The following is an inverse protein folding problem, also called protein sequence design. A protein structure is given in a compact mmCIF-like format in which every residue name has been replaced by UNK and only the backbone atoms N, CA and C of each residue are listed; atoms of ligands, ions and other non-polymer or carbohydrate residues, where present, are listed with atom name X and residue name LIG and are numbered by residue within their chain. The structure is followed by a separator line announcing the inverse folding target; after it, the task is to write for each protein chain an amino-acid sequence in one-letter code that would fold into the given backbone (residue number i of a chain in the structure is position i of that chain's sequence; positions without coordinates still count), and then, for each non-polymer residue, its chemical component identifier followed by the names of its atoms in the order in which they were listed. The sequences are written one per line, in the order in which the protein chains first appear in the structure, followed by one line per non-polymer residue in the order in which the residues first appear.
data_IF_185388741183
#
_entry.id   IF_185388741183
#
_cell.length_a   1.000
_cell.length_b   1.000
_cell.length_c   1.000
_cell.angle_alpha   90.00
_cell.angle_beta   90.00
_cell.angle_gamma   90.00
#
_symmetry.space_group_name_H-M   'P 1'
#
loop_
_entity.id
_entity.type
_entity.pdbx_description
1 polymer ?
#
# COMPACT_ATOMS: atom_id res chain seq x y z
N UNK A 1 -5.75 10.75 28.24
CA UNK A 1 -6.64 9.01 28.19
C UNK A 1 -6.10 8.54 28.84
N UNK A 2 -5.47 7.41 28.14
CA UNK A 2 -5.05 6.17 28.63
C UNK A 2 -4.36 6.25 30.23
N UNK A 3 -3.59 7.40 30.49
CA UNK A 3 -2.79 7.60 31.17
C UNK A 3 -3.95 7.73 32.86
N UNK A 4 -4.52 9.03 32.46
CA UNK A 4 -5.81 8.44 33.53
C UNK A 4 -6.54 6.66 33.94
N UNK A 5 -6.50 5.83 32.85
CA UNK A 5 -7.04 4.38 32.79
C UNK A 5 -5.85 3.83 33.43
N UNK A 6 -4.65 3.96 33.25
CA UNK A 6 -3.44 3.01 33.61
C UNK A 6 -3.01 3.16 35.37
N UNK A 7 -3.71 4.64 35.89
CA UNK A 7 -3.27 4.36 37.38
C UNK A 7 -4.80 3.80 37.77
N UNK A 8 -6.07 3.89 37.06
CA UNK A 8 -6.92 3.11 37.63
C UNK A 8 -6.54 1.64 37.42
N UNK A 9 -6.34 1.23 36.29
CA UNK A 9 -5.99 -0.18 36.21
C UNK A 9 -5.14 -0.87 37.11
N UNK A 10 -3.87 -0.19 37.50
CA UNK A 10 -2.66 -0.36 38.91
C UNK A 10 -3.58 -0.63 39.67
N UNK A 11 -4.19 -0.47 40.38
CA UNK A 11 -4.85 0.12 41.93
C UNK A 11 -5.79 -1.10 41.50
N UNK A 12 -6.52 -1.39 40.86
CA UNK A 12 -7.66 -2.60 40.94
C UNK A 12 -7.87 -3.47 40.18
N UNK A 13 -6.87 -3.80 39.00
CA UNK A 13 -6.67 -5.18 38.43
C UNK A 13 -5.94 -6.49 38.96
N UNK A 14 -6.38 -7.94 38.98
CA UNK A 14 -5.66 -8.53 38.67
C UNK A 14 -5.19 -8.46 37.60
N UNK A 15 -3.92 -9.55 38.38
CA UNK A 15 -2.94 -10.20 37.16
C UNK A 15 -3.70 -10.53 35.74
N UNK A 16 -4.38 -11.48 36.43
CA UNK A 16 -5.36 -12.35 34.81
C UNK A 16 -6.34 -11.38 34.13
N UNK A 17 -6.66 -10.29 34.99
CA UNK A 17 -7.39 -9.45 34.14
C UNK A 17 -7.06 -8.42 33.48
N UNK A 18 -5.89 -7.80 33.93
CA UNK A 18 -4.75 -7.34 32.90
C UNK A 18 -4.26 -7.71 32.09
N UNK A 19 -3.86 -9.11 32.06
CA UNK A 19 -3.82 -10.58 30.89
C UNK A 19 -4.89 -10.37 29.86
N UNK A 20 -5.96 -10.48 30.43
CA UNK A 20 -7.43 -10.08 29.21
C UNK A 20 -7.37 -9.13 28.54
N UNK A 21 -7.31 -8.06 29.53
CA UNK A 21 -7.15 -6.47 28.55
C UNK A 21 -6.18 -6.58 27.61
N UNK A 22 -4.85 -6.49 28.11
CA UNK A 22 -4.01 -6.90 27.41
C UNK A 22 -4.21 -7.78 25.62
N UNK A 23 -4.76 -8.86 26.35
CA UNK A 23 -5.16 -9.80 24.67
C UNK A 23 -6.09 -8.93 24.06
N UNK A 24 -7.33 -8.11 24.47
CA UNK A 24 -8.28 -7.65 23.41
C UNK A 24 -7.40 -6.44 23.24
N UNK A 25 -6.62 -5.46 23.52
CA UNK A 25 -6.36 -4.81 23.02
C UNK A 25 -5.68 -5.00 22.24
N UNK A 26 -4.50 -5.96 21.71
CA UNK A 26 -3.71 -6.50 20.70
C UNK A 26 -4.79 -7.29 19.69
N UNK A 27 -5.88 -8.03 20.37
CA UNK A 27 -7.30 -8.26 18.94
C UNK A 27 -7.40 -7.07 18.11
N UNK A 28 -8.35 -6.18 18.88
CA UNK A 28 -8.53 -4.47 17.97
C UNK A 28 -7.04 -4.03 17.33
N UNK A 29 -5.73 -3.82 17.90
CA UNK A 29 -5.23 -3.56 16.92
C UNK A 29 -4.45 -4.16 15.90
N UNK A 30 -4.63 -5.58 16.02
CA UNK A 30 -4.88 -6.50 15.20
C UNK A 30 -5.99 -6.27 13.62
N UNK A 31 -6.95 -6.22 14.40
CA UNK A 31 -7.83 -5.85 13.60
C UNK A 31 -7.48 -4.67 12.31
N UNK A 32 -7.41 -3.34 13.17
CA UNK A 32 -7.10 -2.20 12.86
C UNK A 32 -6.00 -2.42 11.81
N UNK A 33 -5.35 -3.04 12.00
CA UNK A 33 -4.02 -3.08 11.02
C UNK A 33 -4.69 -3.57 9.88
N UNK A 34 -5.56 -5.12 10.27
CA UNK A 34 -5.86 -5.03 8.59
C UNK A 34 -6.71 -4.96 8.08
N UNK A 35 -7.50 -3.51 8.95
CA UNK A 35 -8.44 -2.92 7.62
C UNK A 35 -7.29 -1.87 6.96
N UNK A 36 -6.70 -1.20 7.89
CA UNK A 36 -5.89 -0.40 7.18
C UNK A 36 -5.34 -1.06 6.06
N UNK A 37 -5.28 -2.17 6.06
CA UNK A 37 -4.26 -3.29 4.71
C UNK A 37 -5.12 -3.42 3.61
N UNK A 38 -6.45 -3.73 4.18
CA UNK A 38 -7.26 -3.62 3.40
C UNK A 38 -7.49 -2.48 2.16
N UNK A 39 -7.56 -1.12 3.02
CA UNK A 39 -7.70 -0.10 2.08
C UNK A 39 -7.26 0.16 1.80
N UNK A 40 -5.72 0.08 2.07
CA UNK A 40 -4.58 0.83 1.04
C UNK A 40 -4.13 -0.16 -0.30
N UNK A 41 -5.01 -1.74 -0.19
CA UNK A 41 -4.74 -2.48 -0.93
C UNK A 41 -6.08 -2.11 -2.18
N UNK A 42 -7.21 -1.81 -1.85
CA UNK A 42 -8.22 -1.04 -2.48
C UNK A 42 -7.83 0.10 -2.97
N UNK A 43 -7.10 1.04 -2.71
CA UNK A 43 -6.30 2.08 -3.40
C UNK A 43 -5.46 1.75 -4.59
N UNK A 44 -4.91 0.95 -4.07
CA UNK A 44 -3.17 0.23 -5.28
C UNK A 44 -4.21 -0.39 -5.86
N UNK A 45 -5.09 -1.18 -6.20
CA UNK A 45 -5.63 -2.04 -7.06
C UNK A 45 -7.03 -0.87 -7.61
N UNK A 46 -7.47 -0.28 -7.91
CA UNK A 46 -8.63 0.67 -7.88
C UNK A 46 -7.75 1.86 -8.61
N UNK A 47 -6.52 2.25 -8.42
CA UNK A 47 -5.92 3.73 -8.57
C UNK A 47 -6.05 3.36 -10.19
N UNK A 48 -6.28 4.47 -10.93
CA UNK A 48 -6.45 4.67 -12.38
C UNK A 48 -5.38 6.12 -12.71
N UNK A 49 -4.82 6.45 -13.54
CA UNK A 49 -4.25 7.19 -13.98
C UNK A 49 -5.31 8.13 -15.45
N UNK A 50 -5.76 9.67 -15.11
CA UNK A 50 -6.94 10.23 -16.07
C UNK A 50 -6.05 10.50 -17.37
N UNK A 51 -6.36 10.63 -18.34
CA UNK A 51 -5.85 10.85 -19.45
C UNK A 51 -4.75 12.62 -19.69
N UNK A 52 -5.10 12.63 -18.76
CA UNK A 52 -4.55 14.53 -18.62
C UNK A 52 -3.95 14.74 -18.21
N UNK A 53 -3.85 13.75 -16.66
CA UNK A 53 -2.85 14.31 -15.65
C UNK A 53 -1.21 13.54 -15.78
N UNK A 54 -0.83 14.20 -14.61
CA UNK A 54 0.27 13.82 -14.49
C UNK A 54 0.86 12.32 -14.57
N UNK A 55 2.00 11.70 -15.44
CA UNK A 55 2.05 10.53 -15.34
C UNK A 55 3.59 10.47 -13.90
N UNK A 56 3.78 11.39 -13.51
CA UNK A 56 4.90 11.57 -12.04
C UNK A 56 4.01 11.46 -11.13
N UNK A 57 3.21 12.20 -10.97
CA UNK A 57 2.06 12.38 -9.90
C UNK A 57 1.41 11.27 -10.05
N UNK A 58 1.21 10.46 -10.81
CA UNK A 58 0.32 9.12 -10.67
C UNK A 58 1.20 7.97 -10.47
N UNK A 59 2.65 8.15 -10.57
CA UNK A 59 3.42 7.17 -10.10
C UNK A 59 4.21 6.99 -8.67
N UNK A 60 4.31 8.87 -8.00
CA UNK A 60 4.19 9.26 -6.82
C UNK A 60 3.04 8.44 -6.07
N UNK A 61 1.66 8.65 -6.42
CA UNK A 61 1.08 7.74 -5.42
C UNK A 61 0.85 6.66 -5.64
N UNK A 62 0.87 5.44 -6.90
CA UNK A 62 1.00 4.40 -6.74
C UNK A 62 2.11 4.35 -5.73
N UNK A 63 3.37 4.41 -6.29
CA UNK A 63 4.48 4.15 -5.17
C UNK A 63 4.43 4.18 -3.96
N UNK A 64 3.64 5.27 -3.46
CA UNK A 64 3.19 5.59 -2.18
C UNK A 64 1.99 4.66 -1.27
N UNK A 65 1.31 3.65 -2.33
CA UNK A 65 0.55 2.80 -1.88
C UNK A 65 1.46 1.66 -1.71
N UNK A 66 2.20 1.55 -2.83
CA UNK A 66 3.10 0.29 -2.66
C UNK A 66 4.11 0.19 -1.50
N UNK A 67 4.60 1.14 -0.82
CA UNK A 67 4.88 1.31 0.24
C UNK A 67 4.77 1.35 1.64
N UNK A 68 3.35 1.97 1.65
CA UNK A 68 2.21 1.63 2.70
C UNK A 68 2.15 0.53 2.70
N UNK A 69 2.10 -0.71 2.06
CA UNK A 69 1.78 -1.66 1.83
C UNK A 69 2.62 -2.79 2.42
N UNK A 70 3.81 -2.54 2.11
CA UNK A 70 5.73 -2.89 2.80
C UNK A 70 5.40 -2.98 3.97
N UNK A 71 4.94 -1.39 4.60
CA UNK A 71 4.81 -1.35 5.82
C UNK A 71 4.13 -1.86 7.09
N UNK A 72 3.31 -2.18 6.08
CA UNK A 72 1.86 -2.84 6.86
C UNK A 72 2.39 -4.65 6.57
N UNK A 73 3.45 -4.77 6.14
CA UNK A 73 4.05 -6.56 6.16
C UNK A 73 3.46 -7.25 4.63
N UNK A 74 3.25 -6.25 3.76
CA UNK A 74 2.26 -6.95 2.35
C UNK A 74 3.82 -6.72 1.65
N UNK A 75 4.44 -7.77 1.42
CA UNK A 75 5.59 -7.26 0.16
C UNK A 75 4.98 -8.41 -1.38
N UNK A 76 4.85 -7.35 -2.24
CA UNK A 76 4.17 -7.89 -3.51
C UNK A 76 5.54 -8.07 -4.11
N UNK A 77 5.39 -9.17 -5.11
CA UNK A 77 6.39 -9.68 -5.91
C UNK A 77 6.06 -7.85 -7.18
N UNK A 78 8.01 -7.64 -7.12
CA UNK A 78 8.02 -6.67 -8.26
C UNK A 78 7.04 -6.91 -9.83
N UNK A 79 7.08 -7.79 -9.82
CA UNK A 79 6.60 -8.41 -11.07
C UNK A 79 5.03 -7.82 -11.50
N UNK A 80 4.46 -8.31 -10.08
CA UNK A 80 2.96 -7.71 -9.66
C UNK A 80 2.61 -6.16 -9.46
N UNK A 81 3.60 -5.52 -8.99
CA UNK A 81 4.04 -4.50 -9.07
C UNK A 81 3.61 -3.66 -10.03
N UNK A 82 4.42 -4.52 -10.70
CA UNK A 82 4.60 -4.06 -12.71
C UNK A 82 3.50 -3.53 -13.49
N UNK A 83 3.15 -4.74 -13.29
CA UNK A 83 1.96 -5.21 -14.36
C UNK A 83 0.20 -4.50 -13.36
N UNK A 84 0.48 -4.48 -11.93
CA UNK A 84 -0.51 -3.27 -11.58
C UNK A 84 -0.42 -1.60 -12.13
N UNK A 85 0.92 -1.12 -12.31
CA UNK A 85 1.13 0.03 -12.80
C UNK A 85 0.95 0.51 -14.15
N UNK A 86 0.96 -0.71 -15.04
CA UNK A 86 0.59 -0.74 -16.38
C UNK A 86 -0.52 -1.14 -16.63
N UNK A 87 -1.01 -1.39 -15.97
CA UNK A 87 -2.96 -1.88 -15.65
C UNK A 87 -3.46 -0.65 -15.70
N UNK A 88 -2.97 0.67 -14.90
CA UNK A 88 -3.51 1.46 -14.50
C UNK A 88 -3.55 2.81 -15.39
N UNK A 89 -2.57 2.80 -16.25
CA UNK A 89 -1.93 3.80 -17.47
C UNK A 89 -3.61 3.98 -18.16
N UNK A 90 -3.56 5.07 -18.76
CA UNK A 90 -4.75 5.31 -19.50
C UNK A 90 -4.62 4.76 -21.21
N UNK A 91 -5.82 5.18 -22.39
CA UNK A 91 -5.88 4.50 -23.19
C UNK A 91 -4.65 4.82 -24.30
N UNK A 92 -3.98 6.07 -23.88
CA UNK A 92 -2.88 6.91 -24.30
C UNK A 92 -1.22 6.05 -24.68
N UNK A 93 -1.49 5.48 -23.29
CA UNK A 93 -0.35 4.44 -23.19
C UNK A 93 -0.33 3.03 -23.90
N UNK A 94 -1.30 2.95 -24.36
CA UNK A 94 -1.49 1.51 -24.99
C UNK A 94 -0.49 0.99 -25.73
N UNK A 95 0.49 1.71 -26.77
CA UNK A 95 1.62 1.37 -27.27
C UNK A 95 2.90 1.23 -26.67
N UNK A 96 2.87 1.92 -25.46
CA UNK A 96 3.85 1.98 -24.13
C UNK A 96 3.98 0.26 -23.46
N UNK A 97 2.45 -0.02 -23.06
CA UNK A 97 2.01 -1.36 -22.15
C UNK A 97 2.43 -2.22 -23.23
N UNK A 98 2.29 -2.23 -24.54
CA UNK A 98 2.50 -3.49 -25.28
C UNK A 98 4.11 -3.78 -25.69
N UNK A 99 4.58 -2.38 -26.10
CA UNK A 99 6.37 -3.01 -26.11
C UNK A 99 6.81 -3.50 -25.30
N UNK A 100 6.33 -2.89 -24.14
CA UNK A 100 7.18 -3.31 -22.48
C UNK A 100 7.04 -4.69 -22.83
N UNK A 101 5.87 -5.32 -23.03
CA UNK A 101 5.28 -6.82 -22.59
C UNK A 101 5.93 -7.51 -24.03
N UNK A 102 6.10 -7.25 -24.78
CA UNK A 102 6.37 -7.99 -25.76
C UNK A 102 7.90 -7.99 -26.04
N UNK A 103 8.24 -7.01 -25.33
CA UNK A 103 10.05 -6.68 -25.11
C UNK A 103 10.32 -7.43 -24.09
N UNK A 104 9.56 -8.23 -23.34
CA UNK A 104 10.12 -8.54 -22.01
C UNK A 104 10.83 -8.22 -21.51
N UNK A 105 10.59 -6.80 -21.21
CA UNK A 105 11.44 -5.81 -20.41
C UNK A 105 11.65 -6.46 -19.32
N UNK A 106 12.77 -6.55 -18.56
CA UNK A 106 13.40 -6.83 -17.55
C UNK A 106 14.13 -5.75 -16.75
N UNK A 107 12.84 -5.04 -16.29
CA UNK A 107 13.05 -3.83 -15.54
C UNK A 107 12.85 -4.00 -14.25
N UNK A 108 13.55 -3.39 -13.47
CA UNK A 108 12.84 -2.99 -11.83
C UNK A 108 11.91 -1.98 -11.54
N UNK A 109 11.33 -1.56 -10.94
CA UNK A 109 10.06 -0.71 -10.34
C UNK A 109 10.72 0.13 -10.72
N UNK A 110 11.94 0.36 -10.55
CA UNK A 110 12.25 2.07 -10.29
C UNK A 110 13.09 2.85 -11.60
N UNK A 111 12.81 1.37 -12.55
CA UNK A 111 13.57 1.79 -14.08
C UNK A 111 12.22 2.03 -14.66
N UNK A 112 11.38 0.98 -14.48
CA UNK A 112 9.28 1.70 -15.22
C UNK A 112 9.42 2.72 -14.75
N UNK A 113 9.49 3.23 -13.49
CA UNK A 113 8.70 4.63 -13.22
C UNK A 113 9.62 5.82 -13.59
N UNK A 114 11.13 5.43 -13.70
CA UNK A 114 12.02 6.82 -14.77
C UNK A 114 11.11 6.59 -16.46
N UNK A 115 11.21 5.73 -16.82
CA UNK A 115 10.82 5.64 -18.57
C UNK A 115 9.52 6.35 -18.51
N UNK A 116 8.38 6.00 -17.53
CA UNK A 116 7.11 6.79 -17.35
C UNK A 116 7.35 8.02 -17.08
N UNK A 117 8.02 8.58 -16.66
CA UNK A 117 8.48 9.88 -16.03
C UNK A 117 9.15 10.77 -16.88
N UNK A 118 9.62 10.03 -18.13
CA UNK A 118 9.95 11.01 -19.06
C UNK A 118 9.12 11.23 -20.45
N UNK A 119 8.66 10.09 -20.23
CA UNK A 119 7.07 9.98 -21.00
C UNK A 119 6.06 11.02 -21.21
N UNK A 120 5.64 11.57 -21.68
CA UNK A 120 4.41 12.90 -22.17
C UNK A 120 3.85 12.43 -22.92
#
# INVERSE_FOLDING_TARGET
MLYGLELGLQRHFEPHEAYEMFQELKLIFQANARIERYEVSNKFYSCKMEENSSASEHILKMSGYNNHLIQLGVNLPDDSVIDRVLQSLPPSYKNFVMNYNMQGMDKTIRELFAMLKLRR
#
